data_IF_358203015254
#
_entry.id   IF_358203015254
#
_cell.length_a   1.000
_cell.length_b   1.000
_cell.length_c   1.000
_cell.angle_alpha   90.00
_cell.angle_beta   90.00
_cell.angle_gamma   90.00
#
_symmetry.space_group_name_H-M   'P 1'
#
loop_
_entity.id
_entity.type
_entity.pdbx_description
1 polymer ?
#
# COMPACT_ATOMS: atom_id res chain seq x y z
N UNK A 1 3.62 13.23 26.99
CA UNK A 1 4.45 13.49 26.42
C UNK A 1 5.93 12.19 25.94
N UNK A 2 6.18 11.89 24.99
CA UNK A 2 7.01 10.87 24.75
C UNK A 2 8.49 11.10 25.16
N UNK A 3 9.12 9.91 25.82
CA UNK A 3 10.55 10.73 26.41
C UNK A 3 11.66 10.81 24.62
N UNK A 4 12.23 11.91 24.95
CA UNK A 4 12.88 12.54 24.03
C UNK A 4 13.52 11.60 23.03
N UNK A 5 14.06 10.54 23.12
CA UNK A 5 14.70 9.29 22.21
C UNK A 5 13.42 8.88 21.19
N UNK A 6 12.47 8.94 22.02
CA UNK A 6 11.61 8.05 21.08
C UNK A 6 10.70 9.32 20.26
N UNK A 7 10.52 10.13 20.61
CA UNK A 7 10.02 11.65 20.12
C UNK A 7 11.35 11.73 18.70
N UNK A 8 12.32 11.33 18.68
CA UNK A 8 13.49 12.01 17.67
C UNK A 8 13.44 10.75 16.60
N UNK A 9 13.33 9.50 17.26
CA UNK A 9 12.44 8.36 16.33
C UNK A 9 11.29 8.37 15.50
N UNK A 10 10.31 8.91 16.12
CA UNK A 10 8.76 9.55 15.31
C UNK A 10 9.46 10.35 14.26
N UNK A 11 10.06 11.38 14.47
CA UNK A 11 10.34 12.44 13.59
C UNK A 11 11.36 11.86 12.45
N UNK A 12 12.06 10.66 12.29
CA UNK A 12 12.65 10.27 11.95
C UNK A 12 12.36 9.17 11.05
N UNK A 13 11.25 8.27 11.14
CA UNK A 13 9.98 7.71 10.81
C UNK A 13 9.20 8.33 9.79
N UNK A 14 8.64 9.75 10.11
CA UNK A 14 7.52 10.68 9.25
C UNK A 14 8.66 11.03 7.96
N UNK A 15 10.03 11.55 8.38
CA UNK A 15 11.01 11.77 7.38
C UNK A 15 11.66 10.42 6.76
N UNK A 16 11.81 9.43 6.75
CA UNK A 16 11.82 8.09 6.10
C UNK A 16 10.51 7.31 5.40
N UNK A 17 9.36 7.71 6.18
CA UNK A 17 7.93 8.00 5.46
C UNK A 17 8.35 8.71 4.34
N UNK A 18 8.28 9.64 4.18
CA UNK A 18 7.81 10.58 3.28
C UNK A 18 8.72 10.52 2.11
N UNK A 19 10.30 10.83 2.48
CA UNK A 19 11.40 10.57 1.27
C UNK A 19 11.19 9.31 0.61
N UNK A 20 11.10 8.05 1.33
CA UNK A 20 10.41 6.84 0.36
C UNK A 20 9.55 6.96 -0.46
N UNK A 21 8.48 7.27 -0.01
CA UNK A 21 7.00 7.24 -0.86
C UNK A 21 7.27 8.51 -1.75
N UNK A 22 8.06 9.69 -1.08
CA UNK A 22 7.97 10.46 -2.59
C UNK A 22 8.69 9.95 -3.69
N UNK A 23 9.91 9.03 -3.56
CA UNK A 23 11.27 8.88 -4.61
C UNK A 23 9.85 7.25 -5.25
N UNK A 24 9.11 5.98 -4.32
CA UNK A 24 8.24 5.41 -5.20
C UNK A 24 6.91 5.71 -5.66
N UNK A 25 6.23 6.75 -4.95
CA UNK A 25 5.24 7.76 -6.45
C UNK A 25 6.13 8.08 -7.70
N UNK A 26 7.21 8.78 -7.22
CA UNK A 26 7.82 9.50 -8.56
C UNK A 26 8.47 7.99 -9.62
N UNK A 27 8.91 7.36 -9.43
CA UNK A 27 8.97 6.19 -10.12
C UNK A 27 8.08 5.28 -10.53
N UNK A 28 6.86 5.18 -9.86
CA UNK A 28 5.69 4.30 -10.11
C UNK A 28 4.94 5.54 -10.70
N UNK A 29 4.75 6.82 -10.72
CA UNK A 29 4.16 7.38 -11.91
C UNK A 29 4.57 7.47 -13.29
N UNK A 30 5.84 7.65 -13.24
CA UNK A 30 7.01 7.59 -14.08
C UNK A 30 6.67 6.25 -15.18
N UNK A 31 7.60 5.53 -14.14
CA UNK A 31 7.74 4.01 -14.86
C UNK A 31 6.49 2.57 -14.40
N UNK A 32 5.47 3.25 -13.50
CA UNK A 32 4.72 1.51 -13.75
C UNK A 32 5.75 0.72 -12.89
N UNK A 33 6.55 0.79 -12.15
CA UNK A 33 7.54 0.26 -11.50
C UNK A 33 8.24 0.74 -10.72
N UNK A 34 8.56 0.39 -9.58
CA UNK A 34 9.12 0.57 -8.50
C UNK A 34 10.59 -0.24 -8.06
N UNK A 35 11.94 -0.87 -8.74
CA UNK A 35 12.89 -1.74 -8.57
C UNK A 35 13.03 -2.37 -6.92
N UNK A 36 12.87 -3.51 -6.70
CA UNK A 36 13.40 -4.10 -5.95
C UNK A 36 14.83 -3.96 -5.18
N UNK A 37 16.02 -3.45 -6.00
CA UNK A 37 17.60 -2.72 -5.12
C UNK A 37 16.53 -1.03 -4.66
N UNK A 38 15.53 -0.35 -4.61
CA UNK A 38 15.02 0.76 -4.07
C UNK A 38 14.41 0.48 -2.91
N UNK A 39 13.54 -0.97 -2.61
CA UNK A 39 12.92 -1.49 -1.31
C UNK A 39 14.16 -2.13 -0.86
N UNK A 40 14.83 -2.33 -1.09
CA UNK A 40 15.90 -3.05 -0.47
C UNK A 40 17.11 -1.63 0.31
N UNK A 41 17.26 -0.65 -0.59
CA UNK A 41 17.31 0.39 -0.16
C UNK A 41 16.89 1.41 1.57
N UNK A 42 15.93 1.76 0.95
CA UNK A 42 14.94 1.71 2.17
C UNK A 42 14.67 0.74 3.17
N UNK A 43 14.59 -0.25 3.16
CA UNK A 43 14.46 -1.49 4.13
C UNK A 43 15.78 -1.17 5.23
N UNK A 44 16.98 -1.01 4.99
CA UNK A 44 18.18 -0.66 5.67
C UNK A 44 17.55 0.57 6.74
N UNK A 45 17.04 1.69 6.28
CA UNK A 45 16.34 2.87 7.13
C UNK A 45 15.73 2.32 8.21
N UNK A 46 14.47 1.31 8.07
CA UNK A 46 13.50 0.86 8.36
C UNK A 46 13.70 -0.22 9.80
N UNK A 47 14.90 -1.13 8.93
CA UNK A 47 15.33 -2.05 9.95
C UNK A 47 16.19 -0.93 11.12
N UNK A 48 17.22 0.16 11.11
CA UNK A 48 17.70 0.37 12.11
C UNK A 48 16.93 1.23 12.64
N UNK A 49 15.69 1.90 12.08
CA UNK A 49 15.01 2.62 13.27
C UNK A 49 14.41 1.82 13.88
N UNK A 50 13.94 0.42 13.73
CA UNK A 50 13.06 -0.41 14.80
C UNK A 50 14.78 -1.00 15.40
N UNK A 51 15.10 -1.19 14.90
CA UNK A 51 16.58 -1.81 15.81
C UNK A 51 16.85 -0.95 17.15
N UNK A 52 17.04 0.45 16.82
CA UNK A 52 17.18 1.89 17.98
C UNK A 52 15.76 1.78 18.71
N UNK A 53 14.73 2.12 18.41
CA UNK A 53 13.49 1.74 19.17
C UNK A 53 13.40 0.34 20.00
N UNK A 54 13.86 -0.64 19.61
CA UNK A 54 14.19 -2.07 20.28
C UNK A 54 15.00 -1.68 21.59
N UNK A 55 16.08 -0.84 21.05
CA UNK A 55 16.75 -1.11 22.00
C UNK A 55 17.03 0.24 23.14
N UNK A 56 16.49 1.33 22.70
CA UNK A 56 15.78 2.29 23.62
C UNK A 56 14.50 1.75 24.59
N UNK A 57 13.72 0.62 24.08
CA UNK A 57 12.92 0.54 24.60
C UNK A 57 13.34 -1.06 25.86
N UNK A 58 14.44 -1.67 25.59
CA UNK A 58 14.95 -2.36 26.30
C UNK A 58 14.65 -4.04 26.42
N UNK A 59 14.47 -3.78 25.23
CA UNK A 59 13.21 -4.78 24.45
C UNK A 59 14.22 -6.47 24.78
N UNK A 60 13.79 -7.60 25.66
CA UNK A 60 13.98 -8.92 25.27
C UNK A 60 14.18 -10.06 24.11
N UNK A 61 15.41 -10.88 24.14
CA UNK A 61 15.90 -11.20 22.97
C UNK A 61 14.44 -11.67 21.95
N UNK A 62 13.63 -12.30 22.80
CA UNK A 62 12.51 -13.35 21.92
C UNK A 62 11.73 -11.92 21.35
N UNK A 63 11.76 -10.74 21.87
CA UNK A 63 11.39 -9.56 20.50
C UNK A 63 12.07 -9.08 19.29
N UNK A 64 13.21 -9.19 19.46
CA UNK A 64 14.16 -9.04 18.67
C UNK A 64 14.32 -10.08 17.76
N UNK A 65 14.50 -11.28 18.20
CA UNK A 65 14.22 -12.60 17.47
C UNK A 65 12.94 -12.47 16.42
N UNK A 66 11.74 -12.04 17.13
CA UNK A 66 10.39 -12.04 16.09
C UNK A 66 10.30 -10.59 15.10
N UNK A 67 11.21 -9.68 15.44
CA UNK A 67 11.01 -9.04 14.78
C UNK A 67 11.84 -9.24 13.56
N UNK A 68 12.71 -10.17 14.08
CA UNK A 68 14.04 -10.82 12.68
C UNK A 68 12.65 -11.65 11.70
N UNK A 69 12.05 -12.34 12.87
CA UNK A 69 10.78 -13.39 11.88
C UNK A 69 10.09 -12.47 10.56
N UNK A 70 9.42 -11.23 11.15
CA UNK A 70 8.98 -9.90 9.83
C UNK A 70 10.06 -9.43 9.08
N UNK A 71 11.41 -9.12 9.28
CA UNK A 71 12.17 -8.61 8.15
C UNK A 71 12.51 -9.95 7.34
N UNK A 72 12.78 -10.80 7.36
CA UNK A 72 12.85 -12.16 7.29
C UNK A 72 11.81 -12.61 6.23
N UNK A 73 10.54 -12.58 6.97
CA UNK A 73 8.87 -12.56 5.84
C UNK A 73 9.26 -11.75 5.13
N UNK A 74 8.93 -10.04 5.40
CA UNK A 74 9.27 -9.38 4.10
C UNK A 74 10.39 -9.50 2.80
N UNK A 75 11.47 -9.69 3.63
CA UNK A 75 12.56 -10.12 2.37
C UNK A 75 12.50 -11.03 1.23
N UNK A 76 11.42 -12.17 1.35
CA UNK A 76 11.30 -12.91 0.62
C UNK A 76 10.25 -12.01 -0.74
N UNK A 77 9.83 -11.33 -0.80
CA UNK A 77 9.22 -10.01 -1.92
C UNK A 77 10.22 -9.55 -2.65
N UNK A 78 11.52 -9.33 -1.80
CA UNK A 78 12.52 -8.39 -2.87
C UNK A 78 13.72 -9.50 -2.93
N UNK A 79 14.56 -10.25 -2.35
CA UNK A 79 15.24 -11.19 -2.42
C UNK A 79 14.98 -12.83 -3.06
N UNK A 80 13.70 -13.15 -2.83
CA UNK A 80 12.85 -14.23 -3.15
C UNK A 80 12.82 -15.21 -1.85
N UNK A 81 12.40 -16.47 -2.15
CA UNK A 81 12.75 -17.32 -1.24
C UNK A 81 13.76 -18.37 -1.60
N UNK A 82 14.71 -18.65 -0.59
CA UNK A 82 15.82 -19.63 -0.40
C UNK A 82 15.07 -20.92 -0.58
N UNK A 83 15.44 -21.91 -1.60
CA UNK A 83 15.51 -23.27 -2.15
C UNK A 83 15.91 -24.17 -1.63
N UNK A 84 15.71 -25.01 -0.96
CA UNK A 84 16.57 -26.66 -0.43
C UNK A 84 17.55 -26.56 -1.27
N UNK A 85 17.50 -26.63 -2.67
CA UNK A 85 18.77 -26.90 -3.65
C UNK A 85 19.74 -26.75 -3.11
N UNK A 86 19.54 -25.18 -3.55
CA UNK A 86 20.52 -23.75 -2.79
C UNK A 86 20.98 -23.69 -1.81
N UNK A 87 20.37 -24.08 -0.91
CA UNK A 87 21.11 -24.44 0.32
C UNK A 87 21.61 -25.48 0.61
N UNK A 88 21.77 -26.68 -0.22
CA UNK A 88 21.89 -28.06 -0.14
C UNK A 88 23.49 -27.91 -0.94
N UNK A 89 23.45 -26.82 -1.77
CA UNK A 89 24.65 -26.39 -2.48
C UNK A 89 25.61 -25.36 -1.79
N UNK A 90 24.74 -24.92 -0.99
CA UNK A 90 26.02 -24.05 -0.01
C UNK A 90 25.59 -22.71 -0.38
N UNK A 91 24.97 -22.26 -1.47
CA UNK A 91 24.68 -20.72 -1.55
C UNK A 91 24.57 -20.06 -0.35
N UNK A 92 25.31 -18.95 0.34
CA UNK A 92 25.39 -18.51 1.29
C UNK A 92 24.00 -17.49 0.97
N UNK A 93 23.44 -16.41 0.58
CA UNK A 93 22.58 -15.96 0.94
C UNK A 93 21.48 -16.59 1.27
N UNK A 94 20.97 -18.19 0.55
CA UNK A 94 20.20 -19.17 0.80
C UNK A 94 20.12 -19.23 2.27
N UNK A 95 21.14 -19.84 2.47
CA UNK A 95 21.74 -20.00 4.21
C UNK A 95 21.36 -19.16 5.12
N UNK A 96 21.99 -17.70 4.80
CA UNK A 96 21.80 -16.78 5.83
C UNK A 96 20.29 -16.70 5.72
N UNK A 97 19.52 -16.30 4.98
CA UNK A 97 18.04 -16.67 5.35
C UNK A 97 17.46 -17.29 5.41
N UNK A 98 17.69 -18.71 5.19
CA UNK A 98 17.27 -19.25 6.31
C UNK A 98 17.92 -19.79 7.50
N UNK A 99 19.06 -19.37 8.33
CA UNK A 99 19.06 -19.06 9.68
C UNK A 99 18.64 -18.11 10.14
N UNK A 100 18.17 -17.06 8.98
CA UNK A 100 17.36 -15.85 9.61
C UNK A 100 15.73 -16.30 10.10
N UNK A 101 15.58 -17.37 9.52
CA UNK A 101 13.68 -17.84 9.62
C UNK A 101 14.25 -18.74 11.12
N UNK A 102 15.21 -19.33 11.23
CA UNK A 102 14.84 -20.18 12.41
C UNK A 102 15.40 -19.59 13.80
N UNK A 103 16.18 -18.48 13.51
CA UNK A 103 16.02 -17.78 14.56
C UNK A 103 14.69 -17.14 14.97
N UNK A 104 14.15 -16.47 14.05
CA UNK A 104 12.85 -15.89 13.66
C UNK A 104 12.07 -16.72 14.45
N UNK A 105 11.85 -18.15 13.76
CA UNK A 105 11.01 -18.87 14.81
C UNK A 105 11.01 -18.71 15.88
N UNK A 106 12.40 -19.42 16.53
CA UNK A 106 12.67 -19.57 17.79
C UNK A 106 11.46 -18.39 18.80
N UNK A 107 11.97 -16.80 17.83
CA UNK A 107 11.56 -15.42 18.36
C UNK A 107 10.49 -15.55 18.77
N UNK A 108 9.41 -15.86 18.30
CA UNK A 108 7.40 -15.97 17.73
C UNK A 108 7.50 -17.30 19.21
N UNK A 109 8.27 -18.18 19.20
CA UNK A 109 7.56 -19.51 20.11
C UNK A 109 7.98 -19.26 21.20
N UNK A 110 9.38 -18.66 21.84
CA UNK A 110 9.54 -18.17 22.99
C UNK A 110 8.73 -16.97 23.83
N UNK A 111 8.28 -15.70 22.87
CA UNK A 111 7.94 -14.48 22.76
C UNK A 111 5.87 -15.02 23.03
N UNK A 112 6.29 -16.68 22.45
CA UNK A 112 4.52 -16.66 22.90
C UNK A 112 4.61 -17.46 24.18
N UNK A 113 5.45 -18.22 24.69
CA UNK A 113 5.19 -19.07 25.91
C UNK A 113 5.53 -17.32 27.45
N UNK A 114 6.46 -16.63 26.78
CA UNK A 114 6.73 -15.52 28.01
C UNK A 114 5.37 -14.59 28.10
N UNK A 115 5.07 -14.25 26.87
CA UNK A 115 3.99 -13.33 26.72
C UNK A 115 2.90 -13.86 26.37
N UNK A 116 2.41 -14.75 25.50
CA UNK A 116 1.17 -15.18 24.98
C UNK A 116 -0.46 -15.75 25.82
N UNK A 117 0.04 -15.26 27.44
CA UNK A 117 -0.92 -15.10 28.05
C UNK A 117 -1.90 -14.14 28.24
N UNK A 118 -0.98 -12.74 27.76
CA UNK A 118 -1.81 -11.78 27.64
C UNK A 118 -2.35 -11.40 26.34
N UNK A 119 -3.86 -11.21 26.59
CA UNK A 119 -4.19 -10.61 25.20
C UNK A 119 -4.26 -10.05 24.23
N UNK A 120 -4.17 -10.35 23.15
CA UNK A 120 -4.32 -9.04 22.25
C UNK A 120 -5.24 -7.98 22.74
N UNK A 121 -6.21 -7.82 22.84
CA UNK A 121 -7.53 -7.36 23.78
C UNK A 121 -7.04 -6.11 25.19
N UNK A 122 -6.15 -6.99 25.79
CA UNK A 122 -5.72 -6.44 26.88
C UNK A 122 -4.45 -4.99 26.52
N UNK A 123 -3.54 -5.80 25.35
CA UNK A 123 -3.01 -4.55 24.91
C UNK A 123 -3.40 -3.63 23.79
N UNK A 124 -4.50 -3.82 23.53
CA UNK A 124 -5.39 -2.94 22.84
C UNK A 124 -6.13 -1.98 23.77
N UNK A 125 -6.65 -2.20 24.73
CA UNK A 125 -7.02 -1.53 26.27
C UNK A 125 -5.84 -0.91 27.02
N UNK A 126 -4.43 -1.14 26.68
CA UNK A 126 -3.50 -0.73 27.40
C UNK A 126 -3.25 -1.25 28.65
N UNK A 127 -3.76 -2.57 29.23
CA UNK A 127 -3.88 -3.09 30.31
C UNK A 127 -2.47 -4.13 30.45
N UNK A 128 -1.75 -4.60 29.42
CA UNK A 128 -0.77 -5.14 29.35
C UNK A 128 0.44 -4.58 29.78
N UNK A 129 1.40 -4.90 30.05
CA UNK A 129 2.60 -4.87 30.54
C UNK A 129 3.05 -4.28 29.18
N UNK A 130 4.39 -3.44 29.52
CA UNK A 130 5.14 -2.53 28.57
C UNK A 130 5.91 -3.68 27.47
N UNK A 131 6.48 -4.93 27.96
CA UNK A 131 7.39 -5.99 27.19
C UNK A 131 5.79 -6.75 26.24
N UNK A 132 5.27 -7.08 26.92
CA UNK A 132 3.98 -8.06 26.56
C UNK A 132 3.32 -7.03 25.14
N UNK A 133 2.76 -6.06 25.12
CA UNK A 133 2.38 -4.67 24.09
C UNK A 133 3.66 -4.85 23.18
N UNK A 134 5.15 -4.73 23.69
CA UNK A 134 5.59 -4.42 22.34
C UNK A 134 5.96 -5.95 21.64
N UNK A 135 5.39 -7.25 22.63
CA UNK A 135 5.82 -8.16 21.74
C UNK A 135 4.70 -8.44 20.58
N UNK A 136 3.44 -8.14 21.50
CA UNK A 136 2.39 -8.20 20.34
C UNK A 136 2.08 -7.03 19.46
N UNK A 137 2.86 -6.13 19.36
CA UNK A 137 3.25 -4.96 18.71
C UNK A 137 4.06 -5.77 17.29
N UNK A 138 5.11 -6.23 17.18
CA UNK A 138 6.22 -7.10 16.58
C UNK A 138 5.18 -8.34 15.92
N UNK A 139 4.68 -9.03 16.60
CA UNK A 139 3.91 -10.23 15.89
C UNK A 139 2.98 -8.87 14.83
N UNK A 140 2.28 -8.38 15.24
CA UNK A 140 1.31 -7.50 14.55
C UNK A 140 1.41 -7.23 13.26
N UNK A 141 3.13 -6.72 13.03
CA UNK A 141 3.94 -6.57 12.38
C UNK A 141 3.98 -7.81 11.29
N UNK A 142 4.70 -8.77 11.74
CA UNK A 142 4.48 -9.89 11.51
C UNK A 142 3.23 -10.48 10.68
N UNK A 143 2.25 -10.38 11.35
CA UNK A 143 0.84 -10.45 11.10
C UNK A 143 0.50 -9.82 9.24
N UNK A 144 0.73 -8.63 9.63
CA UNK A 144 0.45 -7.64 8.46
C UNK A 144 1.35 -8.04 7.06
N UNK A 145 2.77 -7.89 7.41
CA UNK A 145 3.36 -8.50 6.45
C UNK A 145 2.92 -9.68 5.57
N UNK A 146 2.49 -10.45 6.53
CA UNK A 146 1.79 -12.19 5.56
C UNK A 146 0.49 -11.74 4.89
N UNK A 147 -0.47 -10.70 5.86
CA UNK A 147 -1.48 -10.21 4.89
C UNK A 147 -1.15 -9.61 3.61
N UNK A 148 -0.55 -8.74 4.02
CA UNK A 148 -0.12 -7.54 2.27
C UNK A 148 0.35 -8.82 1.37
N UNK A 149 0.87 -10.04 1.60
CA UNK A 149 1.94 -10.98 0.87
C UNK A 149 0.63 -11.95 0.11
N UNK A 150 -0.52 -12.12 1.34
CA UNK A 150 -1.19 -12.77 0.78
C UNK A 150 -2.66 -11.94 -0.25
N UNK A 151 -2.74 -10.67 0.37
CA UNK A 151 -3.54 -9.72 -0.81
C UNK A 151 -3.15 -9.86 -2.01
N UNK A 152 -1.63 -9.35 -1.88
CA UNK A 152 -0.66 -9.66 -3.62
C UNK A 152 -1.07 -11.18 -4.45
N UNK A 153 -1.19 -12.05 -3.37
CA UNK A 153 -0.88 -13.15 -4.10
C UNK A 153 -2.46 -13.55 -4.66
N UNK A 154 -3.64 -13.10 -4.11
CA UNK A 154 -4.49 -13.54 -4.31
C UNK A 154 -5.66 -12.38 -5.49
N UNK A 155 -4.55 -11.39 -5.68
CA UNK A 155 -5.02 -10.38 -6.23
C UNK A 155 -5.41 -9.32 -6.00
N UNK A 156 -6.12 -9.17 -4.91
CA UNK A 156 -6.51 -7.62 -3.92
C UNK A 156 -5.70 -6.59 -4.29
N UNK A 157 -4.35 -6.81 -3.90
CA UNK A 157 -3.70 -5.61 -4.36
C UNK A 157 -2.70 -6.20 -6.02
N UNK A 158 -3.03 -5.45 -6.80
CA UNK A 158 -2.77 -5.29 -8.05
C UNK A 158 -0.92 -5.33 -8.64
N UNK A 159 -0.28 -4.66 -7.93
CA UNK A 159 0.31 -3.74 -7.91
C UNK A 159 1.58 -4.72 -6.68
N UNK A 160 2.95 -5.38 -7.42
CA UNK A 160 4.13 -6.00 -6.38
C UNK A 160 4.92 -4.98 -5.47
N UNK A 161 4.37 -3.58 -6.27
CA UNK A 161 5.31 -2.95 -5.39
C UNK A 161 4.39 -1.84 -4.66
N UNK A 162 2.91 -2.43 -4.27
CA UNK A 162 2.28 -1.59 -3.44
C UNK A 162 1.90 -2.52 -2.22
N UNK A 163 2.09 -3.89 -2.66
CA UNK A 163 2.48 -4.53 -1.75
C UNK A 163 3.59 -4.36 -0.49
N UNK A 164 5.04 -4.30 -1.55
CA UNK A 164 6.17 -3.81 -0.89
C UNK A 164 5.57 -2.35 0.26
N UNK A 165 5.41 -1.63 -0.18
CA UNK A 165 5.29 -0.26 0.30
C UNK A 165 4.50 -0.58 1.40
N UNK A 166 3.50 -1.16 1.32
CA UNK A 166 2.57 -1.42 2.64
C UNK A 166 3.47 -2.43 3.64
N UNK A 167 4.07 -3.41 2.91
CA UNK A 167 5.17 -4.57 4.21
C UNK A 167 6.32 -2.89 4.67
N UNK A 168 6.57 -2.52 3.91
CA UNK A 168 7.98 -1.49 4.43
C UNK A 168 7.06 -0.49 5.59
N UNK A 169 6.39 0.14 5.33
CA UNK A 169 5.38 0.90 6.19
C UNK A 169 5.35 -0.05 7.87
N UNK A 170 4.99 -1.26 7.76
CA UNK A 170 4.66 -2.09 8.85
C UNK A 170 6.16 -2.37 9.45
N UNK A 171 7.08 -2.33 8.63
CA UNK A 171 8.50 -2.09 9.36
C UNK A 171 9.02 -1.10 9.55
N UNK A 172 8.95 0.20 9.60
CA UNK A 172 9.17 1.70 9.55
C UNK A 172 8.54 2.28 10.54
N UNK A 173 6.99 1.62 10.69
CA UNK A 173 6.46 2.12 11.96
C UNK A 173 5.14 0.96 12.46
N UNK A 174 5.62 0.34 13.38
CA UNK A 174 5.19 -1.25 13.76
C UNK A 174 4.28 -0.62 14.95
N UNK A 175 4.16 0.73 15.37
CA UNK A 175 3.02 0.97 16.27
C UNK A 175 2.97 2.61 16.37
N UNK A 176 1.99 2.88 16.84
CA UNK A 176 1.64 4.48 16.99
C UNK A 176 2.28 4.95 18.26
N UNK A 177 2.88 4.20 18.95
CA UNK A 177 3.32 4.82 20.18
C UNK A 177 4.80 5.38 20.32
N UNK A 178 5.78 5.59 19.00
CA UNK A 178 6.71 6.50 18.41
C UNK A 178 6.16 8.15 17.93
N UNK A 179 5.12 7.78 17.13
CA UNK A 179 4.48 8.32 15.94
C UNK A 179 3.22 9.14 16.18
N UNK A 180 2.69 9.50 17.44
CA UNK A 180 1.65 10.57 17.66
C UNK A 180 1.06 10.96 16.47
N UNK A 181 -0.11 11.88 15.77
CA UNK A 181 -0.43 12.53 15.03
C UNK A 181 -0.26 14.24 15.77
N UNK A 182 0.09 14.87 14.72
CA UNK A 182 0.26 16.23 15.04
C UNK A 182 -0.82 16.55 15.70
N UNK A 183 -2.12 17.00 14.89
CA UNK A 183 -3.45 17.16 15.71
C UNK A 183 -3.59 16.24 16.65
N UNK A 184 -3.34 16.43 17.81
CA UNK A 184 -4.11 15.73 19.64
C UNK A 184 -5.33 15.84 19.18
N UNK A 185 -6.85 15.22 18.58
CA UNK A 185 -7.84 15.40 19.04
C UNK A 185 -8.29 15.04 20.14
N UNK A 186 -9.45 15.06 21.01
CA UNK A 186 -10.33 14.78 22.15
C UNK A 186 -10.60 13.39 21.74
N UNK A 187 -10.96 12.96 20.63
CA UNK A 187 -11.05 11.70 19.75
C UNK A 187 -9.89 10.66 19.73
N UNK A 188 -8.48 11.02 19.67
CA UNK A 188 -7.49 10.54 19.24
C UNK A 188 -7.32 9.86 21.03
N UNK A 189 -7.49 10.76 21.94
CA UNK A 189 -6.70 10.51 23.37
C UNK A 189 -7.99 9.38 23.85
N UNK A 190 -8.92 9.58 23.84
CA UNK A 190 -10.44 8.97 23.96
C UNK A 190 -10.68 7.48 23.60
N UNK A 191 -10.07 7.69 22.19
CA UNK A 191 -9.70 6.04 21.34
C UNK A 191 -8.83 5.02 22.03
N UNK A 192 -9.37 4.21 22.70
CA UNK A 192 -8.89 3.03 23.01
C UNK A 192 -8.20 2.24 22.14
N UNK A 193 -8.71 2.01 20.76
CA UNK A 193 -7.91 1.28 20.26
C UNK A 193 -8.12 2.40 18.56
N UNK A 194 -6.47 1.70 18.31
CA UNK A 194 -6.36 2.30 16.77
C UNK A 194 -5.59 1.08 15.81
N UNK A 195 -5.69 1.02 14.74
CA UNK A 195 -5.45 0.24 13.71
C UNK A 195 -3.82 0.49 13.53
N UNK A 196 -3.02 -0.38 12.86
CA UNK A 196 -1.60 -0.34 12.74
C UNK A 196 -1.56 0.92 12.14
N UNK A 197 -0.49 1.57 11.53
CA UNK A 197 0.11 2.17 10.94
C UNK A 197 -0.07 2.24 9.56
N UNK A 198 0.87 0.97 9.07
CA UNK A 198 0.02 0.68 7.92
C UNK A 198 -1.38 0.32 7.28
N UNK A 199 -2.19 -0.36 8.23
CA UNK A 199 -3.47 -0.20 7.58
C UNK A 199 -4.22 1.22 7.68
N UNK A 200 -3.74 1.99 8.82
CA UNK A 200 -4.48 3.39 8.72
C UNK A 200 -4.11 4.38 7.53
N UNK A 201 -2.95 3.92 6.76
CA UNK A 201 -2.58 4.43 5.06
C UNK A 201 -2.81 3.87 4.76
N UNK A 202 -3.33 2.60 4.36
CA UNK A 202 -3.99 2.15 3.20
C UNK A 202 -5.91 2.36 3.49
N UNK A 203 -5.90 2.87 4.76
CA UNK A 203 -7.72 3.57 4.67
C UNK A 203 -7.60 4.80 3.73
N UNK A 204 -6.17 5.59 4.48
CA UNK A 204 -6.55 7.04 4.36
C UNK A 204 -6.54 7.01 2.75
N UNK A 205 -5.37 6.32 2.04
CA UNK A 205 -5.46 5.88 0.59
C UNK A 205 -6.25 5.56 -0.23
N UNK A 206 -7.21 4.60 0.52
CA UNK A 206 -8.95 3.96 0.04
C UNK A 206 -9.42 5.17 0.07
N UNK A 207 -9.64 6.27 0.96
CA UNK A 207 -10.31 7.08 0.98
C UNK A 207 -10.17 8.66 0.35
N UNK A 208 -8.88 8.42 -0.25
CA UNK A 208 -8.28 9.01 -1.67
C UNK A 208 -9.14 8.78 -2.84
N UNK A 209 -9.27 7.49 -3.16
CA UNK A 209 -9.62 7.02 -4.13
C UNK A 209 -11.42 6.82 -4.05
N UNK A 210 -11.82 7.42 -3.53
CA UNK A 210 -13.92 7.53 -3.01
C UNK A 210 -13.80 8.63 -4.03
N UNK A 211 -12.37 9.58 -3.75
CA UNK A 211 -12.78 11.21 -4.50
C UNK A 211 -12.83 11.32 -5.99
N UNK A 212 -11.87 10.24 -6.65
CA UNK A 212 -11.82 9.99 -7.92
C UNK A 212 -13.47 9.84 -8.66
N UNK A 213 -14.50 8.99 -8.58
CA UNK A 213 -15.71 8.99 -9.55
C UNK A 213 -16.28 10.41 -9.20
N UNK A 214 -16.25 11.80 -8.41
CA UNK A 214 -16.80 12.98 -8.40
C UNK A 214 -16.00 14.15 -9.10
N UNK A 215 -14.53 13.58 -9.04
CA UNK A 215 -13.64 14.07 -9.80
C UNK A 215 -14.29 14.59 -11.89
N UNK A 216 -13.99 12.80 -11.87
CA UNK A 216 -14.48 12.50 -13.12
C UNK A 216 -15.28 13.17 -13.76
N UNK A 217 -16.64 12.67 -13.28
CA UNK A 217 -18.23 13.28 -13.29
C UNK A 217 -17.87 15.01 -13.53
N UNK A 218 -17.68 15.63 -12.49
CA UNK A 218 -17.03 17.63 -12.63
C UNK A 218 -16.55 17.59 -13.95
N UNK A 219 -15.14 16.79 -14.17
CA UNK A 219 -14.61 16.96 -15.05
C UNK A 219 -15.38 17.22 -16.78
N UNK A 220 -15.91 15.55 -16.98
CA UNK A 220 -16.28 15.61 -18.18
C UNK A 220 -17.65 16.62 -18.23
N UNK A 221 -17.93 17.17 -17.18
CA UNK A 221 -19.24 18.37 -17.21
C UNK A 221 -18.88 19.35 -17.75
N UNK A 222 -17.66 19.61 -17.32
CA UNK A 222 -16.72 20.94 -17.53
C UNK A 222 -16.84 21.02 -19.41
N UNK A 223 -16.81 19.66 -19.17
CA UNK A 223 -16.10 19.35 -20.85
C UNK A 223 -17.25 19.60 -22.15
N UNK A 224 -18.62 19.66 -21.35
CA UNK A 224 -19.58 19.02 -22.33
C UNK A 224 -19.87 17.67 -22.82
N UNK A 225 -19.04 16.65 -21.81
CA UNK A 225 -19.19 15.21 -22.58
C UNK A 225 -19.75 14.43 -22.07
N UNK A 226 -20.94 15.05 -21.36
CA UNK A 226 -21.65 14.10 -20.13
C UNK A 226 -23.44 15.09 -21.25
N UNK A 227 -23.76 14.13 -21.82
CA UNK A 227 -24.99 14.08 -22.75
C UNK A 227 -26.26 13.29 -22.26
N UNK A 228 -25.82 12.18 -22.23
CA UNK A 228 -26.85 10.98 -21.97
C UNK A 228 -26.39 10.40 -20.31
N UNK A 229 -27.45 9.68 -19.97
CA UNK A 229 -27.34 9.16 -18.68
C UNK A 229 -26.52 8.09 -18.91
N UNK A 230 -26.35 7.30 -19.83
CA UNK A 230 -24.70 6.53 -20.40
C UNK A 230 -23.70 6.78 -20.03
N UNK A 231 -23.89 8.33 -20.74
CA UNK A 231 -22.26 8.98 -20.14
C UNK A 231 -22.45 9.39 -19.15
N UNK A 232 -23.22 9.66 -18.11
CA UNK A 232 -23.43 9.79 -16.66
C UNK A 232 -22.40 8.36 -16.15
N UNK A 233 -22.88 7.65 -16.76
CA UNK A 233 -22.79 6.32 -16.05
C UNK A 233 -21.16 5.99 -16.27
N UNK A 234 -20.59 6.33 -17.54
CA UNK A 234 -19.21 6.22 -17.72
C UNK A 234 -18.24 7.36 -17.18
N UNK A 235 -19.20 8.35 -17.28
CA UNK A 235 -17.74 9.43 -16.21
C UNK A 235 -17.57 9.33 -14.75
N UNK A 236 -18.68 8.07 -14.38
CA UNK A 236 -17.99 7.74 -12.60
C UNK A 236 -16.61 6.64 -12.88
N UNK A 237 -16.34 6.68 -14.00
CA UNK A 237 -15.00 5.62 -13.99
C UNK A 237 -13.92 5.94 -14.99
N UNK A 238 -14.35 7.09 -15.98
CA UNK A 238 -13.53 7.04 -16.91
C UNK A 238 -13.71 8.32 -17.56
N UNK A 239 -13.06 8.90 -18.56
CA UNK A 239 -12.75 10.48 -19.35
C UNK A 239 -13.15 10.10 -20.26
N UNK A 240 -13.33 11.40 -21.06
CA UNK A 240 -13.41 11.54 -22.60
C UNK A 240 -12.20 12.45 -22.92
N UNK A 241 -12.13 11.58 -24.15
CA UNK A 241 -10.21 12.28 -24.01
C UNK A 241 -10.33 12.12 -25.81
N UNK A 242 -9.55 13.08 -26.27
CA UNK A 242 -9.34 13.72 -27.65
C UNK A 242 -8.25 12.26 -28.15
N UNK A 243 -8.51 11.97 -29.38
CA UNK A 243 -7.44 10.85 -29.58
C UNK A 243 -5.84 10.76 -29.51
N UNK A 244 -6.08 12.48 -30.35
CA UNK A 244 -4.17 12.56 -30.36
C UNK A 244 -3.86 12.89 -28.70
N UNK A 245 -4.49 12.78 -27.77
CA UNK A 245 -4.21 13.55 -26.39
C UNK A 245 -3.86 11.78 -25.56
N UNK A 246 -4.07 10.86 -26.39
CA UNK A 246 -4.28 9.19 -25.60
C UNK A 246 -2.91 8.72 -25.84
N UNK A 247 -2.76 9.14 -27.37
CA UNK A 247 -0.64 8.58 -27.15
C UNK A 247 -0.41 8.83 -26.26
N UNK A 248 0.92 7.61 -25.39
CA UNK A 248 1.62 8.13 -24.40
C UNK A 248 1.27 8.21 -23.37
N UNK A 249 0.08 8.06 -22.94
CA UNK A 249 -0.92 8.12 -21.83
C UNK A 249 -0.97 6.66 -21.04
N UNK A 250 -1.00 6.81 -19.66
CA UNK A 250 -0.96 5.20 -18.88
C UNK A 250 -2.57 5.30 -18.89
N UNK A 251 -3.35 4.80 -20.13
CA UNK A 251 -4.83 4.28 -19.89
C UNK A 251 -5.15 3.28 -20.45
N UNK A 252 -6.49 2.76 -20.52
CA UNK A 252 -7.34 1.92 -21.17
C UNK A 252 -8.25 2.53 -21.54
N UNK A 253 -8.34 2.31 -23.45
CA UNK A 253 -9.11 2.83 -24.12
C UNK A 253 -10.76 1.55 -24.13
N UNK A 254 -11.77 2.30 -23.73
CA UNK A 254 -12.62 1.65 -23.19
C UNK A 254 -13.67 1.54 -24.40
N UNK A 255 -13.57 2.71 -25.54
CA UNK A 255 -14.47 2.13 -26.82
C UNK A 255 -13.71 1.19 -27.10
N UNK A 256 -14.49 0.03 -27.93
CA UNK A 256 -14.70 -0.73 -28.79
C UNK A 256 -15.27 -0.84 -30.46
N UNK A 257 -14.59 -1.38 -31.09
CA UNK A 257 -15.71 -1.51 -32.78
C UNK A 257 -16.16 -2.48 -32.53
N UNK A 258 -17.54 -2.72 -33.00
CA UNK A 258 -18.14 -3.66 -32.84
C UNK A 258 -19.17 -3.74 -34.54
N UNK A 259 -18.52 -5.02 -35.11
CA UNK A 259 -19.43 -5.18 -36.14
C UNK A 259 -20.90 -6.11 -35.53
N UNK A 260 -21.29 -4.68 -36.80
CA UNK A 260 -23.15 -5.81 -36.69
C UNK A 260 -23.33 -6.62 -37.41
N UNK A 261 -24.90 -7.05 -36.95
CA UNK A 261 -24.81 -8.43 -37.92
C UNK A 261 -25.16 -8.11 -39.35
N UNK A 262 -25.52 -6.58 -39.80
CA UNK A 262 -25.95 -6.13 -41.09
C UNK A 262 -24.63 -5.77 -41.53
N UNK A 263 -23.48 -6.29 -41.31
CA UNK A 263 -21.84 -5.58 -41.80
C UNK A 263 -21.29 -4.36 -41.60
N UNK A 264 -21.89 -3.34 -41.02
CA UNK A 264 -21.75 -2.03 -39.91
C UNK A 264 -21.23 -1.48 -39.37
N UNK A 265 -20.10 -1.14 -38.96
CA UNK A 265 -18.99 -0.80 -37.88
C UNK A 265 -19.98 -0.07 -36.83
N UNK A 266 -19.57 -0.23 -35.83
CA UNK A 266 -20.36 0.60 -34.80
C UNK A 266 -19.21 1.02 -33.24
N UNK A 267 -19.31 2.17 -32.53
CA UNK A 267 -18.44 2.19 -31.69
C UNK A 267 -19.50 1.92 -30.41
N UNK A 268 -18.89 1.06 -29.25
CA UNK A 268 -19.37 0.97 -28.22
C UNK A 268 -18.51 1.11 -27.06
N UNK A 269 -19.00 1.74 -25.91
CA UNK A 269 -18.07 1.98 -24.79
C UNK A 269 -18.41 0.79 -23.51
N UNK A 270 -17.32 -0.30 -23.41
CA UNK A 270 -17.31 -0.89 -22.58
C UNK A 270 -16.96 -0.62 -21.07
N UNK A 271 -17.75 -1.18 -20.08
CA UNK A 271 -17.87 -0.58 -18.35
C UNK A 271 -16.60 -0.84 -17.72
N UNK A 272 -15.81 -1.45 -18.13
CA UNK A 272 -14.14 -2.53 -17.68
C UNK A 272 -13.38 -2.24 -18.56
N UNK A 273 -12.16 -1.58 -18.05
CA UNK A 273 -11.08 -2.16 -19.03
C UNK A 273 -10.72 -3.21 -19.23
N UNK A 274 -9.95 -3.54 -20.35
CA UNK A 274 -9.63 -5.17 -20.64
C UNK A 274 -8.30 -5.77 -19.62
N UNK A 275 -9.03 -6.89 -19.59
CA UNK A 275 -7.90 -7.66 -18.71
C UNK A 275 -6.46 -7.72 -18.83
N UNK A 276 -5.88 -7.47 -19.92
CA UNK A 276 -4.73 -7.81 -20.65
C UNK A 276 -4.46 -6.01 -20.75
N UNK A 277 -3.38 -5.58 -20.72
CA UNK A 277 -2.78 -4.05 -20.84
C UNK A 277 -2.41 -4.29 -22.50
N UNK A 278 -2.98 -3.33 -23.57
CA UNK A 278 -1.86 -3.62 -24.85
C UNK A 278 -1.11 -3.01 -25.06
N UNK A 279 -0.17 -3.49 -25.79
CA UNK A 279 1.16 -2.84 -26.32
C UNK A 279 0.99 -1.68 -26.85
N UNK A 280 2.04 -1.10 -27.00
CA UNK A 280 1.53 0.14 -27.53
C UNK A 280 1.65 0.21 -28.85
N UNK A 281 2.35 -0.61 -29.90
CA UNK A 281 1.77 -0.70 -31.07
C UNK A 281 0.24 -1.13 -31.35
N UNK A 282 -0.34 -1.90 -30.43
CA UNK A 282 -1.99 -2.44 -30.45
C UNK A 282 -2.58 -1.10 -29.92
N UNK A 283 -2.53 -0.31 -28.96
CA UNK A 283 -2.83 0.72 -28.75
C UNK A 283 -2.87 1.89 -29.92
N UNK A 284 -1.47 1.92 -30.32
CA UNK A 284 -1.97 3.17 -31.94
C UNK A 284 -3.15 2.75 -33.07
N UNK A 285 -2.73 1.52 -32.73
CA UNK A 285 -3.91 0.48 -34.00
C UNK A 285 -5.27 0.80 -33.69
N UNK A 286 -5.01 0.55 -32.61
CA UNK A 286 -6.94 1.04 -31.78
C UNK A 286 -6.95 2.19 -31.95
N UNK A 287 -6.60 3.18 -32.09
CA UNK A 287 -6.65 4.96 -31.95
C UNK A 287 -6.43 5.36 -33.29
N UNK A 288 -6.17 4.79 -34.35
CA UNK A 288 -5.91 4.54 -35.65
C UNK A 288 -7.53 4.05 -36.20
N UNK A 289 -7.84 2.88 -35.88
CA UNK A 289 -9.11 2.33 -36.57
C UNK A 289 -10.81 3.06 -36.05
N UNK A 290 -10.59 3.83 -34.30
CA UNK A 290 -11.51 4.38 -33.91
C UNK A 290 -11.01 5.80 -35.09
N UNK A 291 -10.51 6.30 -35.33
CA UNK A 291 -10.41 7.65 -36.08
C UNK A 291 -11.06 7.27 -37.83
N UNK A 292 -10.77 6.30 -38.10
CA UNK A 292 -11.31 5.29 -39.70
C UNK A 292 -11.78 5.48 -39.20
N UNK A 293 -13.07 5.59 -38.74
CA UNK A 293 -14.38 5.08 -38.20
C UNK A 293 -15.07 6.50 -37.26
N UNK A 294 -14.83 7.54 -37.79
CA UNK A 294 -14.78 9.13 -37.59
C UNK A 294 -14.95 9.34 -36.27
N UNK A 295 -14.16 8.86 -35.10
CA UNK A 295 -14.14 9.44 -33.82
C UNK A 295 -13.14 10.33 -33.36
N UNK A 296 -13.42 11.41 -33.28
CA UNK A 296 -12.39 12.41 -32.47
C UNK A 296 -12.04 12.08 -30.92
N UNK A 297 -13.05 11.39 -29.87
CA UNK A 297 -12.82 11.07 -28.71
C UNK A 297 -13.07 9.54 -28.44
N UNK A 298 -12.26 9.08 -27.20
CA UNK A 298 -12.34 7.91 -26.70
C UNK A 298 -12.31 8.23 -25.02
N UNK A 299 -13.48 6.85 -24.55
CA UNK A 299 -13.36 7.40 -23.06
C UNK A 299 -12.58 6.36 -22.90
N UNK A 300 -11.61 6.58 -21.97
CA UNK A 300 -10.31 6.33 -21.29
C UNK A 300 -10.66 5.77 -19.89
N UNK A 301 -9.75 4.94 -19.50
CA UNK A 301 -9.82 4.54 -17.89
C UNK A 301 -8.43 4.81 -17.65
N UNK A 302 -8.24 5.85 -17.02
CA UNK A 302 -6.64 6.00 -16.44
C UNK A 302 -5.90 4.98 -15.22
N UNK A 303 -4.81 4.36 -16.10
CA UNK A 303 -3.81 3.79 -14.85
C UNK A 303 -3.50 4.10 -13.50
N UNK A 304 -4.02 4.70 -12.48
CA UNK A 304 -3.80 5.28 -11.27
C UNK A 304 -2.58 4.74 -10.45
N UNK A 305 -1.53 5.15 -10.00
CA UNK A 305 -0.59 4.65 -9.48
C UNK A 305 -0.97 4.54 -7.76
N UNK A 306 -1.22 3.63 -7.12
CA UNK A 306 -1.50 3.41 -6.26
C UNK A 306 -0.50 4.21 -4.90
N UNK A 307 0.56 3.69 -5.21
CA UNK A 307 1.86 4.77 -4.64
C UNK A 307 1.51 6.19 -4.16
N UNK A 308 1.15 6.82 -5.74
CA UNK A 308 0.82 8.19 -5.61
C UNK A 308 -0.21 8.68 -4.85
N UNK A 309 -1.61 7.69 -4.42
CA UNK A 309 -2.57 8.04 -3.84
C UNK A 309 -1.80 8.14 -1.85
N UNK A 310 -1.25 6.75 -2.20
CA UNK A 310 -0.87 6.76 -0.70
C UNK A 310 0.18 7.27 -0.31
N UNK A 311 1.17 8.54 -1.12
CA UNK A 311 2.24 9.58 -0.86
C UNK A 311 1.18 10.43 -0.03
N UNK A 312 -0.09 10.98 -1.00
CA UNK A 312 -0.60 12.01 -0.66
C UNK A 312 -1.37 11.91 0.67
N UNK A 313 -2.27 10.56 1.06
CA UNK A 313 -2.63 9.86 2.21
C UNK A 313 -1.39 10.30 3.39
N UNK A 314 -0.33 10.07 3.24
CA UNK A 314 0.47 10.19 4.96
C UNK A 314 0.59 11.58 5.36
N UNK A 315 -0.45 12.38 4.30
CA UNK A 315 -0.55 14.30 5.51
C UNK A 315 -1.38 13.99 5.91
N UNK A 316 -2.56 13.39 5.79
CA UNK A 316 -4.22 13.38 6.72
C UNK A 316 -3.77 12.18 8.08
N UNK A 317 -2.90 11.27 7.35
CA UNK A 317 -2.31 10.13 8.79
C UNK A 317 -1.36 10.99 9.39
N UNK A 318 -0.25 11.55 9.13
CA UNK A 318 0.35 12.79 9.77
C UNK A 318 -0.39 13.71 10.78
N UNK A 319 -1.46 13.90 10.41
CA UNK A 319 -2.33 15.06 10.95
C UNK A 319 -3.04 14.90 12.20
N UNK A 320 -3.89 13.89 11.48
CA UNK A 320 -5.00 13.20 12.23
C UNK A 320 -4.74 11.60 12.86
N UNK A 321 -3.43 10.67 12.04
CA UNK A 321 -3.82 9.59 13.00
C UNK A 321 -4.63 8.76 12.30
N UNK A 322 -5.13 7.75 12.97
CA UNK A 322 -5.62 6.72 12.37
C UNK A 322 -7.21 7.01 11.80
N UNK A 323 -7.59 7.42 10.92
CA UNK A 323 -8.86 7.43 10.41
C UNK A 323 -9.82 6.60 11.00
N UNK A 324 -9.49 5.54 11.57
CA UNK A 324 -10.78 4.34 11.89
C UNK A 324 -11.46 5.07 13.49
N UNK A 325 -9.75 5.72 13.90
CA UNK A 325 -11.06 6.95 15.27
C UNK A 325 -12.07 7.54 15.06
N UNK A 326 -11.99 8.66 13.58
CA UNK A 326 -12.72 9.47 13.54
C UNK A 326 -14.09 8.81 12.80
N UNK A 327 -14.43 7.69 12.60
CA UNK A 327 -15.20 7.13 11.36
C UNK A 327 -15.96 6.14 12.39
N UNK A 328 -15.58 5.10 13.46
CA UNK A 328 -15.84 4.42 14.21
C UNK A 328 -16.62 4.87 15.67
N UNK A 329 -15.67 5.66 15.96
CA UNK A 329 -15.78 6.61 17.41
C UNK A 329 -17.49 6.80 17.38
N UNK A 330 -17.89 7.43 16.31
CA UNK A 330 -18.80 8.23 16.39
C UNK A 330 -20.49 7.09 16.41
N UNK A 331 -20.05 5.55 15.62
CA UNK A 331 -20.98 4.49 15.46
C UNK A 331 -20.98 3.74 16.80
N UNK A 332 -19.88 3.70 17.26
CA UNK A 332 -20.07 3.67 18.78
C UNK A 332 -20.71 3.73 19.69
N UNK A 333 -21.05 5.28 20.00
CA UNK A 333 -21.62 6.01 20.83
C UNK A 333 -20.45 7.26 21.22
#
# INVERSE_FOLDING_TARGET
MLPEPLAILGWARWLGLITCFAGAAWLDHKYRRVPNSYWISWAKVAIFLWALELMVREAGWEIWATALAAVALASMSVIGRPTLKDIIAGNFMDVCVSMTYLIGLSGIVMGALSYGQVSPVDVLIGEATSEASLWWATVSVLALIWVFEMMWKVRLIHGGADAKALMWVALLMPSWSTIPPLVYSDKWGESIIHMPPAISLLIWGALAFLAIPPLFILQNLRRGNITSLQDLGQAWHAQKVELDNIAGAHVWILDEIFDKADGSRSIRSRKRPPSKTPTEEQMVQHINDLRELGAESAWVSFKWPLLTFLFFAIIPMMLFGDPFTFIMLPLLG
#
